data_IF_386968775601
#
_entry.id   IF_386968775601
#
_cell.length_a   1.000
_cell.length_b   1.000
_cell.length_c   1.000
_cell.angle_alpha   90.00
_cell.angle_beta   90.00
_cell.angle_gamma   90.00
#
_symmetry.space_group_name_H-M   'P 1'
#
loop_
_entity.id
_entity.type
_entity.pdbx_description
1 polymer ?
#
# COMPACT_ATOMS: atom_id res chain seq x y z
N UNK A 1 14.44 3.05 -12.29
CA UNK A 1 13.43 4.20 -12.12
C UNK A 1 13.45 3.88 -10.50
N UNK A 2 13.84 5.12 -9.66
CA UNK A 2 13.06 4.63 -8.33
C UNK A 2 11.86 5.47 -7.97
N UNK A 3 10.73 4.51 -7.52
CA UNK A 3 9.50 4.86 -6.61
C UNK A 3 9.37 4.71 -5.60
N UNK A 4 8.72 5.51 -4.87
CA UNK A 4 8.17 5.70 -3.12
C UNK A 4 6.72 5.47 -3.24
N UNK A 5 6.34 5.12 -2.45
CA UNK A 5 4.99 4.29 -2.38
C UNK A 5 4.89 4.70 -0.47
N UNK A 6 3.31 5.34 -0.21
CA UNK A 6 3.22 5.52 0.81
C UNK A 6 1.52 6.00 1.21
N UNK A 7 1.02 5.41 2.34
CA UNK A 7 -0.23 6.12 2.70
C UNK A 7 -0.33 7.36 3.22
N UNK A 8 -0.69 8.49 2.10
CA UNK A 8 -1.03 10.00 2.48
C UNK A 8 -1.89 9.79 3.77
N UNK A 9 -2.07 10.81 5.00
CA UNK A 9 -3.49 10.61 5.61
C UNK A 9 -3.49 9.96 6.38
N UNK A 10 -3.28 8.56 6.92
CA UNK A 10 -4.13 7.07 6.81
C UNK A 10 -4.91 7.68 7.58
N UNK A 11 -5.35 8.24 8.58
CA UNK A 11 -6.21 8.22 9.66
C UNK A 11 -7.54 9.07 8.82
N UNK A 12 -7.34 9.88 7.73
CA UNK A 12 -8.02 10.81 7.10
C UNK A 12 -8.10 10.64 5.51
N UNK A 13 -7.49 10.92 4.71
CA UNK A 13 -7.40 11.01 3.68
C UNK A 13 -7.11 9.42 2.96
N UNK A 14 -6.52 8.36 3.84
CA UNK A 14 -6.81 6.96 3.68
C UNK A 14 -5.63 7.06 1.83
N UNK A 15 -4.97 7.80 1.71
CA UNK A 15 -4.87 7.50 -0.21
C UNK A 15 -3.22 7.31 -0.18
N UNK A 16 -3.52 5.47 -0.90
CA UNK A 16 -1.74 5.30 -1.02
C UNK A 16 -1.77 6.26 -2.08
N UNK A 17 0.07 6.80 -2.12
CA UNK A 17 0.78 7.68 -3.54
C UNK A 17 1.50 6.99 -3.88
N UNK A 18 2.01 7.15 -4.85
CA UNK A 18 3.01 6.68 -6.12
C UNK A 18 3.56 7.69 -6.71
N UNK A 19 4.84 7.87 -6.21
CA UNK A 19 5.80 9.27 -6.41
C UNK A 19 6.97 8.32 -7.07
N UNK A 20 7.46 8.95 -8.06
CA UNK A 20 8.80 8.66 -8.95
C UNK A 20 9.83 9.85 -8.89
N UNK A 21 10.97 9.50 -8.64
CA UNK A 21 11.79 10.21 -9.04
C UNK A 21 12.15 9.86 -10.52
N UNK A 22 12.53 11.51 -11.03
CA UNK A 22 13.15 11.52 -12.82
C UNK A 22 13.36 12.65 -12.69
N UNK A 23 14.28 12.82 -13.40
CA UNK A 23 15.96 14.19 -13.77
C UNK A 23 15.68 14.96 -12.47
N UNK A 24 15.97 14.15 -11.25
CA UNK A 24 16.18 14.54 -9.84
C UNK A 24 14.98 15.20 -9.07
N UNK A 25 13.64 15.19 -9.68
CA UNK A 25 12.75 16.06 -9.57
C UNK A 25 11.64 14.68 -8.78
N UNK A 26 10.46 14.82 -7.92
CA UNK A 26 9.76 14.23 -7.16
C UNK A 26 8.27 14.33 -8.43
N UNK A 27 7.96 12.99 -8.81
CA UNK A 27 6.16 13.28 -10.36
C UNK A 27 5.51 12.37 -9.72
N UNK A 28 4.23 12.82 -9.48
CA UNK A 28 3.02 12.23 -8.66
C UNK A 28 3.13 10.72 -9.77
N UNK A 29 2.93 9.88 -9.63
CA UNK A 29 2.80 8.66 -10.92
C UNK A 29 0.95 8.27 -10.79
N UNK A 30 0.41 7.58 -9.73
CA UNK A 30 -0.43 7.14 -9.13
C UNK A 30 -1.12 7.76 -7.89
N UNK A 31 -2.09 7.21 -7.55
CA UNK A 31 -3.18 7.85 -6.07
C UNK A 31 -4.40 7.15 -6.29
N UNK A 32 -4.44 6.01 -5.23
CA UNK A 32 -5.67 5.34 -5.03
C UNK A 32 -6.22 5.57 -3.44
N UNK A 33 -7.19 6.06 -3.68
CA UNK A 33 -8.23 6.29 -2.06
C UNK A 33 -8.65 4.97 -1.44
N UNK A 34 -8.64 4.70 -0.58
CA UNK A 34 -9.45 3.93 0.58
C UNK A 34 -8.77 2.89 1.14
N UNK A 35 -7.40 3.16 1.30
CA UNK A 35 -6.58 2.28 1.62
C UNK A 35 -5.86 2.85 3.09
N UNK A 36 -5.69 1.87 4.02
CA UNK A 36 -4.48 2.88 5.27
C UNK A 36 -3.83 1.88 6.04
N UNK A 37 -2.73 1.91 6.58
CA UNK A 37 -1.81 1.34 6.99
C UNK A 37 -1.41 1.56 8.64
N UNK A 38 -2.04 2.78 9.09
CA UNK A 38 -1.92 3.25 10.75
C UNK A 38 -3.49 3.45 11.35
N UNK A 39 -3.45 2.99 12.87
CA UNK A 39 -4.15 3.60 13.27
C UNK A 39 -3.93 4.15 14.51
N UNK A 40 -4.16 5.44 15.10
CA UNK A 40 -4.12 6.79 15.96
C UNK A 40 -3.81 5.69 17.12
N UNK A 41 -2.71 5.90 17.97
CA UNK A 41 -2.32 5.64 18.98
C UNK A 41 -1.26 4.57 18.67
N UNK A 42 -1.08 3.91 17.17
CA UNK A 42 -0.31 3.01 17.42
C UNK A 42 1.21 3.71 17.28
N UNK A 43 2.10 3.03 17.40
CA UNK A 43 3.46 2.81 17.03
C UNK A 43 4.59 2.41 16.22
N UNK A 44 3.35 1.52 15.32
CA UNK A 44 3.98 0.74 14.26
C UNK A 44 3.23 0.95 13.12
N UNK A 45 3.68 0.87 11.92
CA UNK A 45 3.30 0.79 10.70
C UNK A 45 3.34 -0.49 10.20
N UNK A 46 2.11 -1.38 10.15
CA UNK A 46 2.43 -3.13 9.52
C UNK A 46 2.38 -2.77 8.07
N UNK A 47 2.52 -3.94 7.68
CA UNK A 47 2.33 -4.02 6.22
C UNK A 47 3.38 -3.99 5.43
N UNK A 48 3.67 -3.26 3.76
CA UNK A 48 4.94 -2.83 3.23
C UNK A 48 4.50 -3.42 2.24
N UNK A 49 5.99 -3.52 1.28
CA UNK A 49 6.01 -4.02 0.38
C UNK A 49 6.68 -5.74 0.13
N UNK A 50 6.31 -6.30 -0.30
CA UNK A 50 6.72 -7.57 -1.30
C UNK A 50 6.54 -7.69 -2.88
N UNK A 51 7.14 -8.97 -2.91
CA UNK A 51 7.83 -9.18 -4.49
C UNK A 51 7.37 -10.87 -4.52
N UNK A 52 6.70 -11.49 -5.42
CA UNK A 52 6.19 -12.89 -4.81
C UNK A 52 6.52 -13.54 -6.16
N UNK A 53 7.37 -12.84 -7.43
CA UNK A 53 7.51 -13.69 -8.57
C UNK A 53 6.89 -12.47 -9.49
N UNK A 54 6.05 -11.86 -9.19
CA UNK A 54 5.14 -11.12 -10.33
C UNK A 54 5.39 -9.11 -10.43
N UNK A 55 6.15 -9.00 -9.76
CA UNK A 55 6.56 -7.87 -9.30
C UNK A 55 5.92 -7.06 -8.11
N UNK A 56 6.66 -6.07 -7.62
CA UNK A 56 6.42 -5.45 -6.68
C UNK A 56 4.79 -4.97 -5.92
N UNK A 57 4.24 -5.66 -5.11
CA UNK A 57 2.84 -5.04 -4.71
C UNK A 57 2.89 -4.50 -3.23
N UNK A 58 2.31 -3.44 -3.00
CA UNK A 58 1.64 -2.97 -1.65
C UNK A 58 0.94 -3.36 -0.69
N UNK A 59 1.02 -3.94 0.47
CA UNK A 59 0.29 -4.44 1.44
C UNK A 59 -0.06 -3.49 2.61
N UNK A 60 -1.80 -3.27 2.26
CA UNK A 60 -2.21 -2.43 3.38
C UNK A 60 -3.91 -2.90 3.82
N UNK A 61 -4.26 -2.20 4.49
CA UNK A 61 -5.97 -2.89 5.01
C UNK A 61 -6.36 -1.91 4.30
N UNK A 62 -7.68 -2.12 3.60
CA UNK A 62 -8.79 -1.17 3.23
C UNK A 62 -9.06 0.26 4.67
N UNK A 63 -9.36 0.59 3.78
CA UNK A 63 -10.19 2.32 4.25
C UNK A 63 -10.82 1.80 5.85
N UNK A 64 -11.92 0.47 5.86
CA UNK A 64 -12.56 0.34 7.16
C UNK A 64 -12.33 -0.93 7.48
N UNK A 65 -10.67 -0.57 7.31
CA UNK A 65 -10.74 -2.56 8.03
C UNK A 65 -10.91 -3.40 8.34
N UNK A 66 -11.73 -3.84 6.60
CA UNK A 66 -12.27 -4.87 6.72
C UNK A 66 -11.35 -5.93 5.89
N UNK A 67 -10.42 -5.85 5.26
CA UNK A 67 -9.69 -6.57 4.45
C UNK A 67 -8.36 -5.84 4.50
N UNK A 68 -7.43 -7.06 4.17
CA UNK A 68 -6.07 -7.00 3.60
C UNK A 68 -6.10 -6.35 2.08
N UNK A 69 -5.36 -5.63 1.76
CA UNK A 69 -5.18 -5.42 0.60
C UNK A 69 -4.35 -5.56 -0.50
N UNK A 70 -4.07 -5.95 -1.45
CA UNK A 70 -3.14 -6.19 -2.41
C UNK A 70 -3.07 -4.67 -2.97
N UNK A 71 -1.74 -4.08 -3.63
CA UNK A 71 -2.04 -2.71 -4.45
C UNK A 71 -1.21 -3.18 -5.73
N UNK A 72 -1.25 -3.22 -6.99
CA UNK A 72 -0.37 -2.94 -7.95
C UNK A 72 0.10 -1.60 -8.74
N UNK A 73 1.09 -1.18 -9.20
CA UNK A 73 0.93 -0.01 -10.26
C UNK A 73 1.94 -0.78 -11.79
N UNK A 74 0.39 -1.08 -12.24
CA UNK A 74 0.42 -1.81 -13.38
C UNK A 74 1.23 -0.64 -14.58
N UNK A 75 1.37 -1.34 -15.96
CA UNK A 75 2.45 -0.77 -16.59
C UNK A 75 1.78 0.68 -17.36
N UNK A 76 0.64 0.68 -17.17
CA UNK A 76 0.02 1.88 -17.26
C UNK A 76 0.06 3.27 -16.67
N UNK A 77 0.60 2.88 -15.71
CA UNK A 77 0.44 4.08 -14.52
C UNK A 77 -0.88 4.31 -13.70
N UNK A 78 -1.39 3.01 -13.54
CA UNK A 78 -2.51 2.65 -13.06
C UNK A 78 -2.63 1.77 -12.07
N UNK A 79 -2.88 2.22 -10.38
CA UNK A 79 -2.83 1.14 -9.48
C UNK A 79 -4.29 0.88 -9.48
N UNK A 80 -3.84 -0.64 -9.43
CA UNK A 80 -4.82 -2.14 -9.02
C UNK A 80 -4.53 -2.69 -7.95
N UNK A 81 -5.76 -2.73 -7.28
CA UNK A 81 -6.25 -3.10 -6.09
C UNK A 81 -6.73 -4.60 -5.92
N UNK A 82 -6.46 -5.52 -5.13
CA UNK A 82 -7.20 -6.82 -4.70
C UNK A 82 -7.66 -7.23 -3.39
N UNK A 83 -8.47 -7.77 -2.86
CA UNK A 83 -8.40 -7.86 -1.39
C UNK A 83 -8.44 -9.34 -1.28
N UNK A 84 -7.36 -9.78 -0.67
CA UNK A 84 -6.53 -10.37 -0.43
C UNK A 84 -7.51 -11.45 0.53
N UNK A 85 -7.59 -11.16 1.54
CA UNK A 85 -7.95 -12.02 3.04
C UNK A 85 -8.72 -10.89 4.14
N UNK A 86 -9.88 -11.49 4.75
CA UNK A 86 -9.95 -10.61 5.89
C UNK A 86 -8.97 -9.54 6.50
N UNK A 87 -9.37 -8.67 6.94
CA UNK A 87 -8.10 -7.79 8.15
C UNK A 87 -8.43 -8.69 10.02
N UNK A 88 -7.31 -9.33 10.08
CA UNK A 88 -7.41 -9.73 11.44
C UNK A 88 -5.74 -9.21 12.52
N UNK A 89 -6.50 -7.83 12.69
CA UNK A 89 -5.38 -7.37 13.34
C UNK A 89 -4.06 -6.74 13.04
N UNK A 90 -2.88 -6.23 12.90
CA UNK A 90 -1.87 -5.74 12.11
C UNK A 90 -0.63 -6.59 11.96
N UNK A 91 -0.40 -7.49 12.86
CA UNK A 91 -0.14 -9.12 12.85
C UNK A 91 -0.89 -9.83 11.38
N UNK A 92 -2.05 -9.33 10.56
CA UNK A 92 -2.28 -9.99 9.73
C UNK A 92 -2.08 -9.57 8.48
N UNK A 93 -1.57 -8.10 8.64
CA UNK A 93 -0.61 -7.34 7.33
C UNK A 93 0.91 -7.85 6.97
N UNK A 94 1.63 -7.94 8.38
CA UNK A 94 2.80 -7.96 8.93
C UNK A 94 2.93 -9.47 7.85
N UNK A 95 2.34 -10.50 7.93
CA UNK A 95 2.07 -11.56 7.97
C UNK A 95 1.98 -11.96 6.31
N UNK A 96 1.48 -10.60 5.74
CA UNK A 96 0.79 -10.92 4.65
C UNK A 96 2.17 -10.53 3.63
N UNK A 97 2.86 -9.63 4.11
CA UNK A 97 4.21 -9.73 3.69
C UNK A 97 4.77 -10.30 2.94
N UNK A 98 5.00 -11.57 3.85
CA UNK A 98 5.93 -13.23 3.50
C UNK A 98 5.27 -14.01 2.22
N UNK A 99 5.69 -13.99 1.00
CA UNK A 99 4.87 -14.85 0.35
C UNK A 99 4.22 -15.70 0.84
N UNK A 100 3.14 -16.65 0.14
CA UNK A 100 2.97 -18.51 0.86
C UNK A 100 3.89 -19.05 -0.16
#
# INVERSE_FOLDING_TARGET
MIEIAYIDRPHLAKTLLVWRVSNGELVEVAAKAGLTNHRIGWDIIPGGIRDCGDGPEMITASGAWTHIVTTRLNINGQLTSKELAPYEGPESLDAAVNCP
#
